data_IF_871844443659
#
_entry.id   IF_871844443659
#
_cell.length_a   1.000
_cell.length_b   1.000
_cell.length_c   1.000
_cell.angle_alpha   90.00
_cell.angle_beta   90.00
_cell.angle_gamma   90.00
#
_symmetry.space_group_name_H-M   'P 1'
#
loop_
_entity.id
_entity.type
_entity.pdbx_description
1 polymer ?
#
# COMPACT_ATOMS: atom_id res chain seq x y z
N UNK A 1 4.72 -24.16 -7.81
CA UNK A 1 3.22 -24.48 -8.08
C UNK A 1 2.29 -23.35 -8.33
N UNK A 2 2.79 -22.15 -8.68
CA UNK A 2 1.94 -21.11 -8.63
C UNK A 2 1.46 -20.96 -10.59
N UNK A 3 2.28 -21.49 -11.38
CA UNK A 3 1.48 -21.21 -12.67
C UNK A 3 0.79 -21.82 -13.35
N UNK A 4 0.18 -22.62 -12.60
CA UNK A 4 -1.06 -23.90 -12.56
C UNK A 4 -2.05 -23.11 -12.01
N UNK A 5 -2.41 -21.96 -11.04
CA UNK A 5 -3.47 -21.81 -11.03
C UNK A 5 -3.85 -20.86 -11.98
N UNK A 6 -3.42 -19.38 -12.72
CA UNK A 6 -4.04 -19.10 -13.73
C UNK A 6 -4.34 -19.69 -14.99
N UNK A 7 -3.71 -21.01 -14.89
CA UNK A 7 -4.02 -21.95 -16.21
C UNK A 7 -5.47 -22.30 -15.94
N UNK A 8 -5.89 -22.65 -14.51
CA UNK A 8 -6.62 -23.68 -14.57
C UNK A 8 -8.09 -22.88 -14.19
N UNK A 9 -8.02 -21.69 -13.76
CA UNK A 9 -9.31 -20.81 -13.63
C UNK A 9 -9.20 -19.45 -14.87
N UNK A 10 -8.36 -19.86 -15.66
CA UNK A 10 -8.95 -18.95 -17.24
C UNK A 10 -8.85 -17.71 -16.92
N UNK A 11 -8.15 -17.44 -16.02
CA UNK A 11 -7.37 -15.76 -15.70
C UNK A 11 -6.69 -15.22 -16.59
N UNK A 12 -6.95 -14.23 -17.53
CA UNK A 12 -6.18 -13.32 -18.05
C UNK A 12 -5.47 -12.28 -17.77
N UNK A 13 -6.04 -11.94 -16.74
CA UNK A 13 -5.31 -10.82 -16.52
C UNK A 13 -5.27 -10.48 -14.88
N UNK A 14 -3.92 -10.41 -13.89
CA UNK A 14 -3.95 -10.30 -12.63
C UNK A 14 -3.30 -8.80 -12.22
N UNK A 15 -4.46 -8.20 -11.06
CA UNK A 15 -4.20 -7.11 -10.76
C UNK A 15 -3.34 -7.07 -8.83
N UNK A 16 -2.20 -6.64 -8.85
CA UNK A 16 -1.82 -7.04 -7.72
C UNK A 16 -1.28 -5.73 -7.03
N UNK A 17 -2.11 -5.71 -6.06
CA UNK A 17 -2.06 -4.49 -4.90
C UNK A 17 -1.34 -4.49 -3.40
N UNK A 18 -0.53 -3.38 -3.37
CA UNK A 18 0.50 -3.73 -2.16
C UNK A 18 2.00 -2.56 -2.35
N UNK A 19 2.34 -2.56 -1.70
CA UNK A 19 3.69 -2.06 -1.27
C UNK A 19 4.80 -2.81 -1.36
N UNK A 20 6.04 -2.18 -1.00
CA UNK A 20 7.13 -2.48 -1.34
C UNK A 20 7.73 -4.69 -1.89
N UNK A 21 7.08 -4.90 -0.82
CA UNK A 21 7.07 -6.68 -0.35
C UNK A 21 6.26 -7.17 -1.15
N UNK A 22 5.29 -6.50 -1.63
CA UNK A 22 4.37 -6.96 -3.10
C UNK A 22 5.02 -6.54 -4.21
N UNK A 23 5.78 -5.79 -4.32
CA UNK A 23 6.41 -5.50 -5.70
C UNK A 23 7.25 -6.61 -6.11
N UNK A 24 8.02 -7.34 -4.99
CA UNK A 24 9.27 -8.45 -4.80
C UNK A 24 7.94 -9.66 -5.40
N UNK A 25 7.19 -9.64 -4.71
CA UNK A 25 5.82 -10.45 -5.09
C UNK A 25 5.36 -10.66 -7.04
N UNK A 26 5.51 -9.53 -7.30
CA UNK A 26 4.81 -8.97 -8.42
C UNK A 26 5.57 -9.67 -9.61
N UNK A 27 6.73 -9.31 -9.02
CA UNK A 27 8.08 -9.74 -10.24
C UNK A 27 7.97 -10.94 -10.23
N UNK A 28 7.94 -11.63 -9.30
CA UNK A 28 7.95 -13.47 -9.45
C UNK A 28 6.95 -14.00 -10.30
N UNK A 29 5.54 -13.49 -9.89
CA UNK A 29 4.66 -13.76 -10.75
C UNK A 29 5.02 -13.64 -12.16
N UNK A 30 5.38 -12.26 -12.41
CA UNK A 30 5.59 -11.93 -13.53
C UNK A 30 6.58 -13.06 -14.44
N UNK A 31 7.45 -13.55 -13.75
CA UNK A 31 8.46 -14.35 -13.98
C UNK A 31 7.98 -15.33 -14.43
N UNK A 32 7.39 -16.26 -13.39
CA UNK A 32 6.56 -17.23 -14.16
C UNK A 32 5.44 -16.99 -14.65
N UNK A 33 4.74 -16.50 -15.12
CA UNK A 33 3.64 -16.09 -16.16
C UNK A 33 4.75 -16.57 -17.55
N UNK A 34 5.50 -15.31 -17.60
CA UNK A 34 6.35 -15.47 -18.79
C UNK A 34 7.32 -17.17 -19.17
N UNK A 35 7.46 -17.76 -18.03
CA UNK A 35 8.34 -18.80 -18.12
C UNK A 35 7.70 -19.99 -18.64
N UNK A 36 6.07 -19.63 -17.80
CA UNK A 36 4.62 -20.38 -18.72
C UNK A 36 4.64 -20.48 -20.07
N UNK A 37 4.39 -19.25 -20.53
CA UNK A 37 4.47 -18.88 -21.74
C UNK A 37 2.49 -18.48 -21.77
N UNK A 38 2.21 -18.32 -21.03
CA UNK A 38 0.50 -17.92 -20.10
C UNK A 38 0.44 -16.61 -21.06
N UNK A 39 -0.81 -16.32 -21.79
CA UNK A 39 -1.38 -15.11 -22.32
C UNK A 39 -2.20 -14.55 -20.99
N UNK A 40 -1.21 -13.63 -20.18
CA UNK A 40 -1.66 -13.29 -18.55
C UNK A 40 -1.19 -11.79 -18.52
N UNK A 41 -2.08 -10.38 -18.76
CA UNK A 41 -1.49 -9.60 -18.26
C UNK A 41 -0.91 -9.28 -16.54
N UNK A 42 0.22 -9.11 -16.57
CA UNK A 42 0.38 -8.37 -14.68
C UNK A 42 0.82 -7.56 -14.57
N UNK A 43 -0.03 -6.61 -13.53
CA UNK A 43 -0.25 -5.00 -13.60
C UNK A 43 0.03 -5.02 -11.83
N UNK A 44 0.66 -4.09 -11.63
CA UNK A 44 0.79 -3.37 -10.13
C UNK A 44 0.12 -2.37 -9.98
N UNK A 45 -0.66 -2.26 -8.77
CA UNK A 45 -0.99 -1.30 -8.32
C UNK A 45 -0.19 -1.26 -6.83
N UNK A 46 0.24 0.05 -6.58
CA UNK A 46 1.13 0.86 -5.65
C UNK A 46 0.35 1.24 -4.73
N UNK A 47 0.53 0.48 -3.23
CA UNK A 47 -0.02 1.07 -2.27
C UNK A 47 0.63 1.23 -0.81
N UNK A 48 0.75 2.31 -1.04
CA UNK A 48 1.23 2.91 0.57
C UNK A 48 0.73 4.02 1.02
N UNK A 49 0.71 4.53 2.38
CA UNK A 49 0.00 5.52 2.89
C UNK A 49 1.11 6.48 3.78
N UNK A 50 2.96 5.83 3.19
CA UNK A 50 3.59 7.35 3.37
C UNK A 50 4.03 7.35 2.37
N UNK A 51 3.61 7.33 1.07
CA UNK A 51 3.35 8.67 -0.13
C UNK A 51 5.53 8.42 -0.22
N UNK A 52 5.91 7.20 -0.27
CA UNK A 52 7.49 6.97 -0.23
C UNK A 52 7.89 6.97 -1.72
N UNK A 53 7.00 6.62 -2.57
CA UNK A 53 7.33 6.12 -3.84
C UNK A 53 8.14 6.93 -4.59
N UNK A 54 9.07 7.14 -4.77
CA UNK A 54 10.09 8.13 -5.95
C UNK A 54 9.97 8.43 -6.91
N UNK A 55 8.64 7.48 -7.65
CA UNK A 55 8.38 7.47 -9.16
C UNK A 55 6.76 7.96 -9.26
N UNK A 56 6.65 8.68 -8.25
CA UNK A 56 5.02 8.91 -8.15
C UNK A 56 4.89 10.21 -7.37
N UNK A 57 4.22 11.36 -7.58
CA UNK A 57 3.68 12.41 -6.35
C UNK A 57 2.92 12.00 -5.30
N UNK A 58 1.78 11.09 -5.50
CA UNK A 58 0.75 10.79 -4.41
C UNK A 58 0.30 8.89 -4.82
N UNK A 59 0.45 8.47 -4.06
CA UNK A 59 -0.19 7.26 -3.54
C UNK A 59 -1.71 7.28 -2.52
N UNK A 60 -1.84 6.00 -3.39
CA UNK A 60 -3.77 5.87 -2.63
C UNK A 60 -3.81 5.36 -0.78
N UNK A 61 -4.49 6.38 -0.37
CA UNK A 61 -4.63 6.19 1.03
C UNK A 61 -3.88 7.24 1.74
N UNK A 62 -2.96 8.29 1.12
CA UNK A 62 -2.07 9.08 1.95
C UNK A 62 -2.61 10.04 2.52
N UNK A 63 -3.89 10.83 1.40
CA UNK A 63 -4.17 12.15 1.86
C UNK A 63 -5.74 11.38 3.36
N UNK A 64 -6.25 10.29 3.08
CA UNK A 64 -6.95 10.13 4.42
C UNK A 64 -5.94 9.61 5.15
N UNK A 65 -4.61 8.88 5.39
CA UNK A 65 -4.11 8.98 6.91
C UNK A 65 -3.57 10.29 6.92
N UNK A 66 -3.23 11.46 6.07
CA UNK A 66 -2.97 12.64 7.04
C UNK A 66 -4.39 13.17 7.26
N UNK A 67 -5.87 13.21 7.00
CA UNK A 67 -6.66 13.69 7.51
C UNK A 67 -7.06 12.75 8.59
N UNK A 68 -6.83 11.60 9.06
CA UNK A 68 -7.11 11.15 10.36
C UNK A 68 -5.97 11.65 11.35
N UNK A 69 -4.69 11.69 10.80
CA UNK A 69 -3.51 12.13 11.87
C UNK A 69 -3.61 13.54 12.37
N UNK A 70 -4.39 14.60 11.42
CA UNK A 70 -4.82 15.73 11.65
C UNK A 70 -5.61 15.77 12.86
N UNK A 71 -7.03 14.78 12.56
CA UNK A 71 -8.16 14.65 14.12
C UNK A 71 -7.04 14.29 15.38
N UNK A 72 -6.26 13.26 15.65
CA UNK A 72 -5.74 12.45 16.61
C UNK A 72 -5.08 13.64 16.79
N UNK A 73 -4.11 14.62 16.44
CA UNK A 73 -2.87 15.49 16.43
C UNK A 73 -4.19 16.91 17.31
N UNK A 74 -4.99 17.05 16.32
CA UNK A 74 -5.90 18.13 17.20
C UNK A 74 -6.61 17.65 18.70
N UNK A 75 -7.16 16.22 18.33
CA UNK A 75 -7.45 15.96 20.11
C UNK A 75 -6.53 16.40 20.67
N UNK A 76 -5.44 15.48 20.59
CA UNK A 76 -4.39 16.27 21.67
C UNK A 76 -3.83 17.26 21.97
N UNK A 77 -3.88 18.44 20.60
CA UNK A 77 -3.56 19.47 21.19
C UNK A 77 -4.69 20.17 22.47
N UNK A 78 -6.04 20.01 22.46
CA UNK A 78 -6.82 20.43 23.07
C UNK A 78 -7.16 19.51 24.41
N UNK A 79 -6.55 18.63 24.28
CA UNK A 79 -5.72 17.60 26.24
C UNK A 79 -5.18 18.41 26.81
N UNK A 80 -3.96 18.76 25.82
CA UNK A 80 -2.53 19.57 26.36
C UNK A 80 -2.37 20.76 26.78
N UNK A 81 -3.29 21.53 26.03
CA UNK A 81 -3.85 22.94 26.53
C UNK A 81 -4.64 22.94 27.74
N UNK A 82 -5.29 22.35 28.53
CA UNK A 82 -6.49 22.28 29.19
C UNK A 82 -5.43 21.86 30.57
N UNK A 83 -4.07 21.67 30.63
CA UNK A 83 -3.57 20.91 31.69
C UNK A 83 -1.89 21.79 31.93
N UNK A 84 -1.90 22.41 33.20
CA UNK A 84 -0.82 23.20 33.36
C UNK A 84 0.63 21.88 33.12
N UNK A 85 1.49 22.71 32.02
CA UNK A 85 2.49 21.13 32.16
C UNK A 85 1.71 20.02 31.28
N UNK A 86 0.69 20.13 30.06
CA UNK A 86 0.78 19.01 29.76
C UNK A 86 1.75 18.42 28.65
N UNK A 87 1.89 17.15 28.45
CA UNK A 87 2.39 16.25 27.15
C UNK A 87 1.44 15.71 26.44
N UNK A 88 1.25 15.85 25.35
CA UNK A 88 0.92 14.88 24.25
C UNK A 88 1.96 14.00 23.25
N UNK A 89 1.72 12.90 23.34
CA UNK A 89 2.29 11.77 22.44
C UNK A 89 0.92 11.50 21.26
N UNK A 90 1.81 11.82 20.01
CA UNK A 90 0.76 10.87 19.45
C UNK A 90 1.51 10.49 18.40
N UNK A 91 1.64 8.58 18.10
CA UNK A 91 2.16 7.57 17.53
C UNK A 91 1.24 8.06 15.99
N UNK A 92 1.92 8.93 14.97
CA UNK A 92 1.41 8.43 13.42
C UNK A 92 2.07 6.60 13.24
N UNK A 93 1.59 6.97 11.85
CA UNK A 93 2.01 5.91 10.84
C UNK A 93 3.60 5.75 10.61
#
# INVERSE_FOLDING_TARGET
>A
MQGRSFRNTGINQAYIIGGDGTQIGASVIYKEVERCGLRVSAAKILKTIENDIAVIDKSFGFDTAVEEAQRDINATHVEVVSFENGIGIVKLM
#
